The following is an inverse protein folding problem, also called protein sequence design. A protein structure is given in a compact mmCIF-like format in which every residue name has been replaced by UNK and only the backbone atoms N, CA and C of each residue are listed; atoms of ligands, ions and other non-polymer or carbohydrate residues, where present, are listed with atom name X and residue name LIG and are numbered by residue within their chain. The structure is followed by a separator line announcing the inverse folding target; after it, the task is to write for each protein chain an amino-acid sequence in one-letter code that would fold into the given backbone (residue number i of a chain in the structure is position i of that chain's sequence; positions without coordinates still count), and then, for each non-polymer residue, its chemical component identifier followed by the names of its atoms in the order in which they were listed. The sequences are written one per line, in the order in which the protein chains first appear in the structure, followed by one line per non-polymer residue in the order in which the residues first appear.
data_IF_426427392809
#
_entry.id   IF_426427392809
#
_cell.length_a   1.000
_cell.length_b   1.000
_cell.length_c   1.000
_cell.angle_alpha   90.00
_cell.angle_beta   90.00
_cell.angle_gamma   90.00
#
_symmetry.space_group_name_H-M   'P 1'
#
loop_
_entity.id
_entity.type
_entity.pdbx_description
1 polymer ?
#
# COMPACT_ATOMS: atom_id res chain seq x y z
N UNK A 1 -30.16 -23.12 -46.18
CA UNK A 1 -30.18 -21.61 -45.45
C UNK A 1 -31.22 -21.58 -44.81
N UNK A 2 -31.39 -21.75 -43.81
CA UNK A 2 -32.74 -21.28 -42.60
C UNK A 2 -32.15 -21.96 -41.49
N UNK A 3 -32.23 -20.97 -40.46
CA UNK A 3 -32.09 -20.83 -39.05
C UNK A 3 -31.72 -21.89 -38.48
N UNK A 4 -31.00 -22.47 -37.94
CA UNK A 4 -30.47 -22.91 -36.46
C UNK A 4 -30.04 -22.36 -35.30
N UNK A 5 -30.29 -20.67 -35.43
CA UNK A 5 -30.00 -19.86 -34.27
C UNK A 5 -31.15 -19.29 -33.50
N UNK A 6 -32.48 -20.78 -33.62
CA UNK A 6 -33.36 -21.00 -32.85
C UNK A 6 -33.55 -21.55 -31.71
N UNK A 7 -32.37 -22.69 -31.25
CA UNK A 7 -32.10 -23.84 -30.59
C UNK A 7 -31.95 -23.19 -29.36
N UNK A 8 -31.78 -21.78 -29.28
CA UNK A 8 -31.37 -20.98 -28.05
C UNK A 8 -31.30 -19.51 -27.81
N UNK A 9 -32.92 -19.23 -27.89
CA UNK A 9 -34.11 -18.09 -27.71
C UNK A 9 -32.89 -16.91 -26.71
N UNK A 10 -32.87 -15.93 -27.13
CA UNK A 10 -32.55 -14.49 -26.23
C UNK A 10 -33.16 -14.99 -24.43
N UNK A 11 -34.58 -15.43 -24.97
CA UNK A 11 -35.52 -15.01 -23.60
C UNK A 11 -34.38 -16.94 -22.81
N UNK A 12 -34.14 -17.82 -23.38
CA UNK A 12 -33.51 -18.90 -22.17
C UNK A 12 -32.02 -18.34 -22.14
N UNK A 13 -31.50 -18.05 -22.60
CA UNK A 13 -30.15 -16.87 -22.08
C UNK A 13 -30.33 -16.60 -20.85
N UNK A 14 -31.22 -15.81 -21.13
CA UNK A 14 -31.48 -14.89 -19.89
C UNK A 14 -32.40 -15.46 -18.75
N UNK A 15 -33.58 -16.76 -18.69
CA UNK A 15 -33.82 -16.90 -17.85
C UNK A 15 -32.52 -18.44 -17.41
N UNK A 16 -31.48 -18.83 -18.08
CA UNK A 16 -30.66 -19.46 -17.47
C UNK A 16 -29.46 -18.62 -16.63
N UNK A 17 -29.49 -17.33 -17.00
CA UNK A 17 -28.96 -16.41 -16.45
C UNK A 17 -29.54 -16.19 -15.23
N UNK A 18 -31.09 -16.35 -15.12
CA UNK A 18 -31.26 -15.69 -14.04
C UNK A 18 -31.57 -16.49 -12.71
N UNK A 19 -31.98 -17.45 -13.69
CA UNK A 19 -31.87 -19.21 -12.55
C UNK A 19 -30.40 -19.32 -11.93
N UNK A 20 -29.57 -18.96 -12.08
CA UNK A 20 -27.93 -19.30 -11.88
C UNK A 20 -28.12 -18.38 -10.95
N UNK A 21 -28.23 -17.07 -10.90
CA UNK A 21 -28.20 -15.89 -10.00
C UNK A 21 -28.75 -16.33 -9.12
N UNK A 22 -29.89 -16.72 -9.06
CA UNK A 22 -31.04 -17.23 -8.23
C UNK A 22 -30.59 -18.33 -6.85
N UNK A 23 -30.30 -19.47 -7.55
CA UNK A 23 -29.50 -20.45 -6.95
C UNK A 23 -27.97 -19.72 -6.14
N UNK A 24 -27.12 -18.96 -6.77
CA UNK A 24 -25.78 -19.01 -6.16
C UNK A 24 -26.16 -18.05 -4.98
N UNK A 25 -27.05 -17.01 -5.53
CA UNK A 25 -27.64 -15.76 -4.59
C UNK A 25 -27.72 -16.44 -3.05
N UNK A 26 -29.17 -17.77 -3.05
CA UNK A 26 -29.77 -18.15 -1.61
C UNK A 26 -28.11 -18.28 -1.16
N UNK A 27 -27.63 -19.89 -1.82
CA UNK A 27 -26.51 -20.41 -0.91
C UNK A 27 -25.11 -19.07 -0.35
N UNK A 28 -25.19 -18.02 -0.92
CA UNK A 28 -24.08 -17.17 -0.12
C UNK A 28 -25.35 -16.44 0.55
N UNK A 29 -26.30 -16.34 0.42
CA UNK A 29 -27.02 -15.08 1.33
C UNK A 29 -27.57 -16.32 2.71
N UNK A 30 -27.64 -17.60 2.65
CA UNK A 30 -27.12 -18.27 4.06
C UNK A 30 -26.04 -18.16 4.79
N UNK A 31 -24.89 -18.20 3.85
CA UNK A 31 -23.26 -18.70 3.90
C UNK A 31 -23.22 -16.83 5.11
N UNK A 32 -23.79 -15.81 4.38
CA UNK A 32 -23.94 -14.54 4.88
C UNK A 32 -24.43 -14.09 6.46
N UNK A 33 -25.43 -14.80 6.34
CA UNK A 33 -26.13 -15.25 7.47
C UNK A 33 -25.46 -16.00 8.64
N UNK A 34 -24.92 -16.74 8.32
CA UNK A 34 -24.26 -17.77 9.47
C UNK A 34 -22.96 -17.12 9.91
N UNK A 35 -22.28 -16.98 9.41
CA UNK A 35 -20.88 -15.81 9.11
C UNK A 35 -21.43 -14.14 9.82
N UNK A 36 -22.49 -13.63 9.88
CA UNK A 36 -22.90 -12.37 10.61
C UNK A 36 -23.17 -12.81 11.92
N UNK A 37 -23.40 -14.12 12.36
CA UNK A 37 -24.22 -14.46 13.58
C UNK A 37 -22.67 -14.76 14.48
N UNK A 38 -21.82 -15.25 13.75
CA UNK A 38 -20.76 -15.38 14.59
C UNK A 38 -19.86 -14.28 14.43
N UNK A 39 -20.05 -13.48 13.35
CA UNK A 39 -19.34 -12.12 13.88
C UNK A 39 -19.21 -11.14 14.57
N UNK A 40 -21.02 -10.57 15.13
CA UNK A 40 -21.99 -9.80 15.87
C UNK A 40 -21.54 -10.21 17.38
N UNK A 41 -21.21 -11.72 17.61
CA UNK A 41 -20.34 -11.80 18.63
C UNK A 41 -19.19 -11.39 19.45
N UNK A 42 -18.68 -11.45 18.31
CA UNK A 42 -16.78 -10.93 18.58
C UNK A 42 -16.45 -9.19 18.12
N UNK A 43 -17.36 -8.75 17.82
CA UNK A 43 -17.16 -7.34 17.49
C UNK A 43 -17.62 -6.35 18.46
N UNK A 44 -17.58 -6.49 19.61
CA UNK A 44 -18.07 -5.89 20.85
C UNK A 44 -16.49 -5.64 21.82
N UNK A 45 -15.57 -4.51 21.62
CA UNK A 45 -14.86 -4.55 22.50
C UNK A 45 -12.91 -4.88 21.66
N UNK A 46 -13.32 -4.13 20.22
CA UNK A 46 -11.68 -3.57 19.64
C UNK A 46 -12.04 -2.69 19.23
N UNK A 47 -11.30 -1.34 19.92
CA UNK A 47 -11.24 -0.27 19.64
C UNK A 47 -10.80 0.11 18.15
N UNK A 48 -11.19 0.75 17.04
CA UNK A 48 -10.99 1.33 15.46
C UNK A 48 -9.29 1.76 15.48
N UNK A 49 -8.92 2.15 16.67
CA UNK A 49 -7.31 2.76 16.34
C UNK A 49 -6.50 1.56 16.78
N UNK A 50 -6.79 0.36 16.75
CA UNK A 50 -5.53 -0.57 16.03
C UNK A 50 -5.75 -1.08 14.99
N UNK A 51 -6.50 -0.64 13.73
CA UNK A 51 -6.55 -1.08 12.51
C UNK A 51 -5.89 -0.07 11.38
N UNK A 52 -5.60 0.92 12.42
CA UNK A 52 -4.67 1.77 11.42
C UNK A 52 -3.02 1.97 12.15
N UNK A 53 -2.57 1.19 11.72
CA UNK A 53 -0.76 1.31 11.82
C UNK A 53 -0.04 2.63 11.83
N UNK A 54 0.11 3.72 12.63
CA UNK A 54 0.85 4.10 12.34
C UNK A 54 2.60 4.04 12.54
N UNK A 55 2.95 3.75 11.64
CA UNK A 55 4.51 3.38 10.77
C UNK A 55 5.65 4.48 11.83
N UNK A 56 5.61 5.28 12.38
CA UNK A 56 6.36 6.28 12.88
C UNK A 56 7.51 5.51 13.95
N UNK A 57 7.33 4.37 13.97
CA UNK A 57 8.78 3.65 14.77
C UNK A 57 9.18 3.12 13.98
N UNK A 58 10.48 3.18 13.97
CA UNK A 58 11.66 2.30 13.12
C UNK A 58 11.97 1.37 14.12
N UNK A 59 11.49 0.05 13.97
CA UNK A 59 12.00 -1.34 14.36
C UNK A 59 13.53 -1.47 13.82
N UNK A 60 13.90 -1.91 14.80
CA UNK A 60 15.92 -2.45 14.63
C UNK A 60 15.41 -3.97 14.51
N UNK A 61 16.19 -3.93 13.45
CA UNK A 61 16.81 -5.40 12.86
C UNK A 61 17.20 -6.51 14.03
N UNK A 62 16.70 -7.30 14.21
CA UNK A 62 17.24 -8.60 15.76
C UNK A 62 18.57 -8.76 15.22
N UNK A 63 19.81 -8.62 16.20
CA UNK A 63 20.48 -9.42 16.21
C UNK A 63 21.14 -10.44 14.88
N UNK A 64 21.50 -11.05 14.33
CA UNK A 64 21.84 -12.06 13.38
C UNK A 64 22.18 -13.07 14.65
N UNK A 65 21.26 -14.34 14.29
CA UNK A 65 21.42 -15.53 15.33
C UNK A 65 22.92 -15.79 15.34
N UNK A 66 23.91 -16.42 16.58
CA UNK A 66 24.81 -17.12 16.15
C UNK A 66 24.65 -17.92 15.24
N UNK A 67 26.29 -18.30 14.28
CA UNK A 67 26.68 -19.25 13.15
C UNK A 67 26.64 -20.67 14.06
N UNK A 68 25.55 -21.24 13.94
CA UNK A 68 25.59 -22.79 14.12
C UNK A 68 25.78 -23.40 13.20
N UNK A 69 27.67 -23.87 13.59
CA UNK A 69 28.34 -24.62 12.58
C UNK A 69 27.84 -26.02 12.74
N UNK A 70 26.58 -26.19 11.28
CA UNK A 70 26.57 -27.59 11.23
C UNK A 70 27.32 -28.81 11.00
N UNK A 71 27.50 -29.84 11.92
CA UNK A 71 28.36 -30.57 11.70
C UNK A 71 28.75 -31.68 10.07
N UNK A 72 30.02 -31.27 9.42
CA UNK A 72 30.07 -31.53 8.22
C UNK A 72 30.15 -33.00 7.98
N UNK A 73 28.70 -33.17 7.06
CA UNK A 73 28.24 -34.58 6.56
C UNK A 73 29.87 -34.82 5.44
N UNK A 74 30.21 -36.27 5.74
CA UNK A 74 31.41 -37.11 5.20
C UNK A 74 30.65 -36.73 3.82
N UNK A 75 31.12 -36.76 2.63
CA UNK A 75 31.31 -36.67 1.53
C UNK A 75 31.34 -38.34 0.71
N UNK A 76 30.51 -39.16 -0.11
CA UNK A 76 31.02 -39.78 -0.49
C UNK A 76 31.94 -39.79 -1.07
N UNK A 77 33.55 -40.70 -1.70
CA UNK A 77 34.68 -40.87 -2.70
C UNK A 77 34.09 -40.75 -4.23
N UNK A 78 34.60 -39.51 -4.57
CA UNK A 78 34.38 -39.40 -5.77
C UNK A 78 35.23 -40.16 -6.51
N UNK A 79 35.17 -41.07 -7.38
CA UNK A 79 35.58 -41.91 -8.87
C UNK A 79 36.74 -40.86 -9.55
N UNK A 80 37.95 -41.45 -9.23
CA UNK A 80 39.09 -40.53 -10.23
C UNK A 80 39.24 -41.33 -11.42
N UNK A 81 38.75 -40.38 -12.52
CA UNK A 81 39.46 -41.17 -13.60
C UNK A 81 41.03 -40.26 -13.91
N UNK A 82 41.78 -40.54 -14.02
CA UNK A 82 43.30 -40.16 -14.28
C UNK A 82 43.80 -40.24 -15.30
N UNK A 83 43.62 -38.80 -16.07
CA UNK A 83 44.05 -38.47 -17.02
C UNK A 83 45.22 -37.74 -16.99
N UNK A 84 46.73 -37.79 -18.36
CA UNK A 84 47.98 -37.51 -18.12
C UNK A 84 48.01 -36.11 -17.57
N UNK A 85 48.88 -35.30 -16.99
CA UNK A 85 49.46 -34.26 -16.89
C UNK A 85 50.60 -33.90 -17.69
N UNK A 86 50.11 -32.55 -17.98
CA UNK A 86 51.37 -31.92 -18.30
C UNK A 86 51.02 -30.08 -18.00
N UNK A 87 50.71 -29.67 -16.71
CA UNK A 87 51.57 -28.00 -16.21
C UNK A 87 51.42 -26.69 -17.08
N UNK A 88 51.67 -26.11 -16.07
CA UNK A 88 51.81 -25.53 -15.37
C UNK A 88 50.10 -24.35 -14.77
N UNK A 89 50.13 -24.51 -13.15
CA UNK A 89 48.69 -23.32 -12.81
C UNK A 89 49.39 -22.00 -12.46
N UNK A 90 48.73 -21.08 -12.80
CA UNK A 90 48.17 -19.97 -12.03
C UNK A 90 47.12 -20.65 -10.91
N UNK A 91 47.56 -20.29 -9.71
CA UNK A 91 46.61 -20.42 -8.23
C UNK A 91 45.72 -20.14 -8.05
N UNK A 92 44.37 -19.84 -8.47
CA UNK A 92 43.11 -19.38 -8.38
C UNK A 92 42.87 -20.50 -7.02
N UNK A 93 43.05 -19.34 -5.84
CA UNK A 93 42.63 -19.63 -4.29
C UNK A 93 41.21 -19.31 -5.02
N UNK A 94 39.97 -20.18 -5.35
CA UNK A 94 39.01 -20.27 -4.79
C UNK A 94 38.46 -20.52 -3.60
N UNK A 95 38.65 -19.48 -2.71
CA UNK A 95 37.86 -19.14 -1.54
C UNK A 95 36.30 -19.24 -1.59
N UNK A 96 35.41 -20.30 -1.34
CA UNK A 96 34.06 -20.26 -1.16
C UNK A 96 33.37 -18.93 -0.41
N UNK A 97 32.26 -18.02 -0.75
CA UNK A 97 30.99 -17.67 0.05
C UNK A 97 30.16 -17.87 -0.53
N UNK A 98 29.48 -18.41 0.04
CA UNK A 98 28.01 -18.70 -0.01
C UNK A 98 27.85 -17.33 1.00
N UNK A 99 26.45 -16.47 0.53
CA UNK A 99 25.77 -16.08 1.16
C UNK A 99 25.08 -14.74 0.46
N UNK A 100 24.29 -14.77 0.43
CA UNK A 100 22.93 -13.90 -0.86
C UNK A 100 23.77 -13.26 -1.71
N UNK A 101 24.05 -14.11 -2.60
CA UNK A 101 24.58 -13.29 -3.98
C UNK A 101 23.64 -12.46 -4.65
N UNK A 102 23.91 -10.88 -4.06
CA UNK A 102 23.29 -9.90 -4.67
C UNK A 102 23.01 -10.06 -5.88
N UNK A 103 21.66 -10.24 -6.29
CA UNK A 103 21.68 -9.95 -7.93
C UNK A 103 21.83 -8.48 -8.35
N UNK A 104 22.14 -7.85 -7.84
CA UNK A 104 22.30 -6.65 -7.90
C UNK A 104 24.29 -6.08 -7.73
N UNK A 105 24.61 -5.64 -8.74
CA UNK A 105 25.92 -5.17 -8.41
C UNK A 105 26.23 -4.26 -7.10
N UNK A 106 27.03 -3.75 -6.36
CA UNK A 106 27.15 -3.15 -5.56
C UNK A 106 27.59 -1.68 -6.23
N UNK A 107 28.12 -0.98 -7.29
CA UNK A 107 27.79 -0.44 -8.19
C UNK A 107 26.12 0.41 -8.86
N UNK A 108 25.87 -0.91 -8.99
CA UNK A 108 23.91 -0.14 -9.87
C UNK A 108 23.18 -0.04 -8.20
N UNK A 109 23.46 -1.15 -7.20
CA UNK A 109 22.67 0.25 -5.87
C UNK A 109 23.06 0.87 -5.28
N UNK A 110 24.43 1.48 -5.82
CA UNK A 110 24.94 2.60 -5.03
C UNK A 110 24.33 4.00 -6.62
N UNK A 111 24.31 3.50 -7.67
CA UNK A 111 23.42 4.30 -8.41
C UNK A 111 22.18 4.52 -8.39
N UNK A 112 21.56 3.69 -8.31
CA UNK A 112 19.95 3.39 -8.15
C UNK A 112 19.88 4.43 -6.66
N UNK A 113 20.28 4.25 -5.71
CA UNK A 113 20.51 4.98 -4.70
C UNK A 113 20.69 6.47 -4.48
N UNK A 114 21.94 6.95 -5.62
CA UNK A 114 21.60 8.49 -6.04
C UNK A 114 20.97 9.33 -6.65
N UNK A 115 20.33 7.78 -7.49
CA UNK A 115 18.90 8.57 -8.57
C UNK A 115 17.77 8.95 -7.63
N UNK A 116 17.66 7.78 -6.51
CA UNK A 116 16.39 7.81 -5.93
C UNK A 116 16.69 9.22 -4.96
N UNK A 117 18.06 9.63 -4.57
CA UNK A 117 18.10 10.68 -3.37
C UNK A 117 17.81 12.18 -4.37
N UNK A 118 18.83 12.00 -5.35
CA UNK A 118 17.96 13.09 -6.61
C UNK A 118 17.19 13.47 -6.83
N UNK A 119 15.92 12.53 -7.45
CA UNK A 119 14.63 12.83 -7.56
C UNK A 119 14.00 12.97 -5.80
N UNK A 120 13.94 12.68 -4.51
CA UNK A 120 13.38 13.00 -3.76
C UNK A 120 13.90 14.54 -3.04
N UNK A 121 14.97 14.79 -3.68
CA UNK A 121 15.57 16.35 -3.32
C UNK A 121 15.09 17.16 -3.64
N UNK A 122 14.40 16.63 -5.23
CA UNK A 122 13.85 17.65 -6.17
C UNK A 122 11.89 17.75 -5.86
N UNK A 123 11.53 16.85 -5.44
CA UNK A 123 9.90 16.26 -4.73
C UNK A 123 10.15 17.04 -3.59
N UNK A 124 10.45 17.05 -2.69
CA UNK A 124 10.32 17.76 -1.35
C UNK A 124 11.07 19.18 -1.42
N UNK A 125 11.47 20.09 -1.90
CA UNK A 125 12.01 21.63 -2.41
C UNK A 125 11.96 22.48 -3.25
N UNK A 126 10.38 22.85 -3.30
CA UNK A 126 10.56 24.14 -3.77
C UNK A 126 10.84 25.25 -3.11
N UNK A 127 12.01 25.82 -2.81
CA UNK A 127 12.29 27.06 -2.18
C UNK A 127 11.18 28.29 -2.35
N UNK A 128 10.16 27.66 -2.68
CA UNK A 128 9.28 29.17 -3.35
C UNK A 128 7.71 28.26 -2.62
N UNK A 129 7.25 28.74 -1.33
CA UNK A 129 6.29 28.10 -0.48
C UNK A 129 4.53 29.03 -2.28
N UNK A 130 4.62 27.57 -2.80
CA UNK A 130 3.23 27.82 -3.10
C UNK A 130 2.83 28.55 -4.36
N UNK A 131 3.50 28.41 -5.53
CA UNK A 131 3.51 28.76 -6.93
C UNK A 131 3.74 27.59 -7.73
N UNK A 132 4.55 26.21 -7.55
CA UNK A 132 4.54 25.56 -8.39
C UNK A 132 4.62 23.90 -7.83
N UNK A 133 3.97 24.22 -6.54
CA UNK A 133 3.40 22.88 -6.06
C UNK A 133 2.24 22.62 -6.00
N UNK A 134 1.62 21.01 -5.82
CA UNK A 134 0.50 20.63 -5.90
C UNK A 134 -0.33 21.35 -4.89
N UNK A 135 0.24 21.93 -3.76
CA UNK A 135 -0.72 22.53 -2.68
C UNK A 135 -0.38 24.10 -2.96
N UNK A 136 0.29 24.57 -3.61
CA UNK A 136 0.19 25.72 -4.56
C UNK A 136 -1.17 26.34 -5.23
N UNK A 137 -1.11 24.95 -6.00
CA UNK A 137 -2.41 25.08 -7.34
C UNK A 137 -3.67 24.83 -6.53
N UNK A 138 -3.87 23.98 -5.27
CA UNK A 138 -5.28 23.29 -4.68
C UNK A 138 -5.64 24.93 -3.75
N UNK A 139 -4.32 25.53 -3.44
CA UNK A 139 -5.03 26.68 -2.60
C UNK A 139 -5.41 27.89 -3.96
N UNK A 140 -4.74 28.08 -4.87
CA UNK A 140 -5.18 28.65 -5.82
C UNK A 140 -6.76 28.56 -5.96
N UNK A 141 -7.26 27.28 -6.66
CA UNK A 141 -8.37 26.66 -6.44
C UNK A 141 -9.61 26.82 -5.58
N UNK A 142 -9.07 26.71 -4.11
CA UNK A 142 -9.95 27.00 -2.98
C UNK A 142 -9.89 28.34 -2.61
N UNK A 143 -9.22 29.34 -2.72
CA UNK A 143 -9.14 30.83 -2.34
C UNK A 143 -10.18 31.56 -2.88
N UNK A 144 -10.77 31.37 -4.13
CA UNK A 144 -12.07 32.15 -4.75
C UNK A 144 -13.62 31.29 -4.00
N UNK A 145 -13.25 29.77 -3.61
CA UNK A 145 -14.63 29.33 -3.23
C UNK A 145 -14.58 29.79 -1.77
N UNK A 146 -13.90 29.79 -0.94
CA UNK A 146 -13.23 30.56 0.38
C UNK A 146 -13.89 31.58 0.45
N UNK A 147 -13.43 32.43 -0.21
CA UNK A 147 -13.47 34.24 -0.81
C UNK A 147 -15.54 34.09 -0.40
N UNK A 148 -16.09 33.58 -1.63
CA UNK A 148 -17.18 33.89 -1.68
C UNK A 148 -17.91 33.48 -0.39
N UNK A 149 -17.86 31.89 -0.26
CA UNK A 149 -18.17 31.33 0.98
C UNK A 149 -18.46 32.76 2.19
N UNK A 150 -16.77 33.05 2.61
CA UNK A 150 -16.95 34.03 3.80
C UNK A 150 -17.75 35.78 3.42
N UNK A 151 -17.85 35.59 2.27
CA UNK A 151 -18.47 37.25 1.82
C UNK A 151 -20.05 37.00 2.44
N UNK A 152 -20.65 35.57 1.90
CA UNK A 152 -22.20 35.25 2.13
C UNK A 152 -22.35 34.65 3.90
N UNK A 153 -21.53 34.49 4.50
CA UNK A 153 -21.62 33.68 5.86
C UNK A 153 -21.08 34.67 7.01
N UNK A 154 -20.25 35.96 6.50
CA UNK A 154 -19.34 36.28 7.99
C UNK A 154 -20.07 37.53 8.01
N UNK A 155 -20.80 38.25 7.20
CA UNK A 155 -21.82 39.19 7.87
C UNK A 155 -23.05 38.87 9.05
N UNK A 156 -23.43 38.08 8.76
CA UNK A 156 -24.21 36.95 9.78
C UNK A 156 -23.57 36.54 10.83
N UNK A 157 -22.71 36.22 10.97
CA UNK A 157 -21.96 35.83 12.12
C UNK A 157 -21.72 37.14 12.90
N UNK A 158 -21.47 38.04 12.31
CA UNK A 158 -20.52 39.64 13.42
C UNK A 158 -22.02 40.07 13.74
N UNK A 159 -22.91 40.28 12.33
CA UNK A 159 -23.88 40.90 13.45
C UNK A 159 -24.29 40.34 14.74
N UNK A 160 -24.69 39.03 14.58
CA UNK A 160 -24.79 37.86 15.65
C UNK A 160 -24.43 38.29 16.86
N UNK A 161 -22.93 38.63 16.60
CA UNK A 161 -21.64 39.15 17.83
C UNK A 161 -21.73 40.18 18.11
N UNK A 162 -22.30 41.04 17.36
CA UNK A 162 -22.37 42.93 17.60
C UNK A 162 -23.71 42.83 18.42
N UNK A 163 -24.68 41.95 18.05
CA UNK A 163 -25.84 41.98 18.87
C UNK A 163 -25.61 41.23 19.86
N UNK A 164 -25.17 40.43 20.49
CA UNK A 164 -24.68 40.11 21.90
C UNK A 164 -24.03 41.02 22.54
N UNK A 165 -22.74 41.81 21.96
CA UNK A 165 -22.39 42.62 22.58
C UNK A 165 -23.24 43.76 22.63
N UNK A 166 -24.22 44.35 22.24
CA UNK A 166 -24.49 45.47 22.54
C UNK A 166 -25.85 45.09 23.27
N UNK A 167 -26.35 43.65 23.34
CA UNK A 167 -27.12 43.58 24.44
C UNK A 167 -26.68 43.50 26.05
N UNK A 168 -25.66 42.80 26.20
CA UNK A 168 -24.60 43.05 27.10
C UNK A 168 -24.25 44.36 27.72
N UNK A 169 -23.80 45.30 26.98
CA UNK A 169 -23.25 46.63 27.22
C UNK A 169 -24.20 47.40 27.68
N UNK A 170 -25.53 47.37 26.68
CA UNK A 170 -27.04 47.93 26.87
C UNK A 170 -27.66 47.70 28.40
N UNK A 171 -27.23 46.32 28.98
CA UNK A 171 -27.76 46.13 30.64
C UNK A 171 -28.97 45.00 30.43
N UNK A 172 -29.47 44.52 29.19
CA UNK A 172 -30.75 44.17 28.50
C UNK A 172 -31.04 42.43 28.51
N UNK A 173 -29.64 41.94 29.71
CA UNK A 173 -29.91 40.09 30.16
C UNK A 173 -30.23 40.22 31.54
#
# INVERSE_FOLDING_TARGET
MGDISNETSMEDILSSIKRIIAEEGEGSAQALRGRKSIRTAQVRDLDDRDEVLELNQTVAAPPPPPRVEAPRAEAPPRIRTSGPQDEPAPAASASSAAGDASIVSDRAAEASRGALDQLSRMLVKPETPGSDSLEGLVREMLRPMLREWLDARLPGIVEAMVSREIARISGRD
#
